data_IF_736229368045
#
_entry.id   IF_736229368045
#
_cell.length_a   1.000
_cell.length_b   1.000
_cell.length_c   1.000
_cell.angle_alpha   90.00
_cell.angle_beta   90.00
_cell.angle_gamma   90.00
#
_symmetry.space_group_name_H-M   'P 1'
#
loop_
_entity.id
_entity.type
_entity.pdbx_description
1 polymer ?
#
# COMPACT_ATOMS: atom_id res chain seq x y z
N UNK A 1 9.66 4.22 -12.10
CA UNK A 1 9.02 4.58 -12.87
C UNK A 1 7.46 5.07 -12.42
N UNK A 2 7.69 6.06 -12.69
CA UNK A 2 5.79 7.12 -12.04
C UNK A 2 5.24 6.00 -12.59
N UNK A 3 3.93 6.03 -11.75
CA UNK A 3 3.00 5.81 -12.12
C UNK A 3 1.89 6.77 -12.73
N UNK A 4 1.73 7.05 -13.90
CA UNK A 4 0.66 8.07 -14.54
C UNK A 4 -0.71 7.37 -13.99
N UNK A 5 -1.47 8.24 -13.42
CA UNK A 5 -2.72 7.79 -13.03
C UNK A 5 -3.88 8.74 -13.58
N UNK A 6 -4.73 8.70 -14.23
CA UNK A 6 -5.65 9.55 -14.45
C UNK A 6 -6.94 9.97 -13.66
N UNK A 7 -6.54 10.72 -12.79
CA UNK A 7 -7.65 11.43 -11.93
C UNK A 7 -8.83 12.31 -12.45
N UNK A 8 -8.62 12.91 -13.95
CA UNK A 8 -9.37 13.33 -14.14
C UNK A 8 -10.69 12.76 -14.83
N UNK A 9 -10.97 10.96 -14.82
CA UNK A 9 -11.92 10.44 -14.52
C UNK A 9 -12.24 10.11 -13.09
N UNK A 10 -11.80 10.66 -11.64
CA UNK A 10 -11.86 10.11 -10.88
C UNK A 10 -12.90 11.16 -9.92
N UNK A 11 -13.94 10.62 -8.72
CA UNK A 11 -14.54 11.54 -8.06
C UNK A 11 -13.85 11.45 -6.76
N UNK A 12 -13.97 12.06 -5.60
CA UNK A 12 -13.49 11.64 -4.37
C UNK A 12 -13.63 10.71 -4.34
N UNK A 13 -15.14 10.11 -3.99
CA UNK A 13 -15.27 8.47 -3.47
C UNK A 13 -14.44 7.76 -4.02
N UNK A 14 -14.10 7.54 -5.70
CA UNK A 14 -13.00 7.29 -6.43
C UNK A 14 -11.86 6.86 -5.58
N UNK A 15 -11.62 8.13 -5.50
CA UNK A 15 -10.16 8.36 -4.79
C UNK A 15 -9.62 7.56 -3.80
N UNK A 16 -11.12 7.36 -2.54
CA UNK A 16 -10.68 7.10 -1.67
C UNK A 16 -10.93 5.52 -1.55
N UNK A 17 -11.88 4.85 -2.23
CA UNK A 17 -11.82 3.30 -2.63
C UNK A 17 -10.39 3.05 -3.14
N UNK A 18 -10.44 3.13 -4.09
CA UNK A 18 -8.77 3.19 -4.71
C UNK A 18 -7.30 3.21 -3.43
N UNK A 19 -7.69 4.33 -2.88
CA UNK A 19 -6.77 4.46 -1.35
C UNK A 19 -6.98 3.27 -0.54
N UNK A 20 -8.29 2.70 -0.37
CA UNK A 20 -8.83 1.39 0.78
C UNK A 20 -7.79 0.36 -0.01
N UNK A 21 -8.39 0.54 -1.70
CA UNK A 21 -7.50 -1.02 -2.19
C UNK A 21 -6.18 -0.96 -1.95
N UNK A 22 -5.65 -0.02 -2.37
CA UNK A 22 -4.08 0.23 -2.00
C UNK A 22 -3.56 -0.48 -0.74
N UNK A 23 -4.37 -0.24 0.18
CA UNK A 23 -3.70 -0.11 1.77
C UNK A 23 -3.53 -1.89 2.49
N UNK A 24 -4.90 -2.11 1.46
CA UNK A 24 -5.82 -3.06 1.58
C UNK A 24 -4.36 -4.62 0.84
N UNK A 25 -4.35 -4.26 -0.09
CA UNK A 25 -3.32 -5.01 -1.55
C UNK A 25 -2.04 -4.98 -0.30
N UNK A 26 -1.62 -3.88 -0.01
CA UNK A 26 -0.43 -3.70 1.08
C UNK A 26 -0.08 -4.61 1.84
N UNK A 27 -1.51 -4.52 3.02
CA UNK A 27 -1.31 -5.34 3.60
C UNK A 27 -1.29 -7.24 3.63
N UNK A 28 -2.01 -7.66 2.64
CA UNK A 28 -1.75 -8.71 1.85
C UNK A 28 -0.19 -8.99 1.39
N UNK A 29 0.26 -8.55 0.50
CA UNK A 29 1.28 -8.26 0.16
C UNK A 29 2.11 -8.70 1.32
N UNK A 30 2.47 -7.89 2.53
CA UNK A 30 2.93 -7.81 3.73
C UNK A 30 2.64 -8.92 4.42
N UNK A 31 2.04 -9.81 4.23
CA UNK A 31 1.33 -11.00 4.71
C UNK A 31 2.08 -12.51 4.54
N UNK A 32 1.83 -12.31 2.93
CA UNK A 32 2.42 -13.09 1.90
C UNK A 32 3.95 -13.16 2.04
N UNK A 33 4.52 -11.52 2.20
CA UNK A 33 5.90 -11.78 1.98
C UNK A 33 6.50 -12.64 4.02
N UNK A 34 5.51 -11.78 4.84
CA UNK A 34 6.20 -12.74 6.03
C UNK A 34 5.95 -14.16 6.31
N UNK A 35 4.77 -14.39 5.81
CA UNK A 35 5.03 -16.39 5.47
C UNK A 35 5.27 -17.08 5.01
N UNK A 36 6.21 -16.26 3.90
CA UNK A 36 7.47 -16.77 3.29
C UNK A 36 9.11 -16.69 3.79
N UNK A 37 8.74 -15.63 4.77
CA UNK A 37 9.93 -14.82 5.22
C UNK A 37 10.09 -16.41 6.57
N UNK A 38 9.28 -17.12 7.53
CA UNK A 38 9.02 -17.42 8.20
C UNK A 38 10.54 -18.69 8.71
N UNK A 39 10.43 -19.03 7.17
CA UNK A 39 11.30 -20.32 7.14
C UNK A 39 13.09 -19.83 7.03
N UNK A 40 13.22 -18.57 6.51
CA UNK A 40 14.21 -18.26 6.04
C UNK A 40 14.97 -17.02 6.81
N UNK A 41 14.32 -16.21 7.36
CA UNK A 41 14.64 -15.52 8.43
C UNK A 41 13.10 -14.88 9.06
N UNK A 42 13.40 -15.16 10.52
CA UNK A 42 12.56 -14.98 11.64
C UNK A 42 12.14 -13.71 11.70
N UNK A 43 13.18 -12.87 12.19
CA UNK A 43 13.14 -11.42 11.94
C UNK A 43 12.72 -10.37 11.28
N UNK A 44 12.78 -11.27 9.69
CA UNK A 44 12.18 -10.42 8.66
C UNK A 44 10.72 -10.92 8.69
N UNK A 45 10.45 -11.80 8.75
CA UNK A 45 8.77 -11.93 9.44
C UNK A 45 8.52 -11.24 10.01
N UNK A 46 9.02 -11.24 11.24
CA UNK A 46 8.21 -10.18 12.21
C UNK A 46 8.05 -8.28 12.02
N UNK A 47 8.94 -8.34 11.04
CA UNK A 47 9.14 -7.16 10.26
C UNK A 47 7.83 -7.07 9.38
N UNK A 48 8.02 -7.93 8.75
CA UNK A 48 6.92 -8.24 7.52
C UNK A 48 4.90 -7.93 8.14
N UNK A 49 4.82 -8.95 9.62
CA UNK A 49 3.82 -8.58 10.14
C UNK A 49 3.67 -7.28 10.98
N UNK A 50 4.51 -6.56 11.08
CA UNK A 50 4.35 -5.56 11.84
C UNK A 50 3.85 -4.61 10.63
N UNK A 51 4.43 -4.69 9.39
CA UNK A 51 4.01 -3.79 8.14
C UNK A 51 2.63 -3.82 7.79
N UNK A 52 2.45 -5.18 7.55
CA UNK A 52 0.99 -5.15 7.20
C UNK A 52 0.10 -4.85 8.55
N UNK A 53 0.19 -4.78 9.56
CA UNK A 53 -0.71 -4.28 10.60
C UNK A 53 -1.02 -3.01 10.15
N UNK A 54 0.21 -2.40 10.18
CA UNK A 54 0.02 -0.63 9.93
C UNK A 54 -0.72 -0.68 8.46
N UNK A 55 -0.64 -0.88 7.35
CA UNK A 55 -1.00 -1.21 6.29
C UNK A 55 -2.82 -1.38 6.75
N UNK A 56 -3.15 -2.19 7.29
CA UNK A 56 -4.49 -2.79 7.98
C UNK A 56 -5.03 -1.29 8.60
N UNK A 57 -4.31 -0.66 9.37
CA UNK A 57 -4.68 0.44 10.13
C UNK A 57 -5.25 1.73 9.63
N UNK A 58 -4.26 1.83 8.29
CA UNK A 58 -4.24 3.07 7.12
C UNK A 58 -5.91 2.63 6.56
N UNK A 59 -6.21 1.33 5.74
CA UNK A 59 -7.30 0.93 5.36
C UNK A 59 -8.83 1.12 5.94
N UNK A 60 -8.36 0.53 7.51
CA UNK A 60 -9.65 1.26 7.96
C UNK A 60 -9.52 2.58 8.37
N UNK A 61 -9.16 3.42 8.19
CA UNK A 61 -9.01 4.95 8.55
C UNK A 61 -10.07 5.51 7.51
N UNK A 62 -9.08 4.99 6.12
CA UNK A 62 -10.15 5.71 5.11
C UNK A 62 -11.45 5.14 4.50
N UNK A 63 -11.37 3.84 5.08
CA UNK A 63 -12.83 3.06 5.10
C UNK A 63 -13.85 3.98 5.79
N UNK A 64 -13.38 4.28 7.01
CA UNK A 64 -14.52 5.31 7.92
C UNK A 64 -14.69 6.30 7.31
N UNK A 65 -13.53 7.07 6.65
CA UNK A 65 -14.04 8.43 6.22
C UNK A 65 -15.23 8.33 4.88
N UNK A 66 -14.55 7.33 4.11
CA UNK A 66 -15.35 6.75 2.75
C UNK A 66 -16.52 7.31 2.90
N UNK A 67 -16.50 5.77 4.26
CA UNK A 67 -18.43 5.79 4.92
C UNK A 67 -18.92 7.34 5.15
N UNK A 68 -18.32 8.07 6.28
CA UNK A 68 -18.51 9.21 6.49
C UNK A 68 -19.21 10.02 5.55
N UNK A 69 -18.50 10.07 4.17
CA UNK A 69 -18.86 11.06 3.09
C UNK A 69 -19.54 10.97 2.12
N UNK A 70 -19.89 9.22 2.02
CA UNK A 70 -20.69 8.66 0.53
C UNK A 70 -21.69 7.66 1.53
N UNK A 71 -21.43 7.38 2.41
CA UNK A 71 -22.46 6.52 3.31
C UNK A 71 -22.30 4.97 2.18
N UNK A 72 -22.81 4.06 2.03
CA UNK A 72 -23.18 2.85 1.08
C UNK A 72 -23.07 2.80 -0.02
N UNK A 73 -22.61 3.68 -0.83
CA UNK A 73 -23.02 3.93 -2.39
C UNK A 73 -21.64 2.89 -2.67
N UNK A 74 -21.79 1.82 -3.87
CA UNK A 74 -21.26 1.01 -4.38
C UNK A 74 -19.84 1.93 -4.84
N UNK A 75 -18.81 1.07 -4.42
CA UNK A 75 -17.32 1.55 -5.14
C UNK A 75 -17.73 0.99 -6.68
N UNK A 76 -16.83 2.03 -7.74
CA UNK A 76 -16.66 1.92 -8.93
C UNK A 76 -15.54 1.27 -9.14
N UNK A 77 -14.37 0.75 -8.74
CA UNK A 77 -13.32 0.21 -8.77
C UNK A 77 -13.00 -0.52 -7.65
N UNK A 78 -13.96 -1.36 -7.08
CA UNK A 78 -13.69 -2.67 -6.14
C UNK A 78 -12.48 -3.41 -6.81
N UNK A 79 -12.71 -3.66 -8.12
CA UNK A 79 -11.67 -5.08 -8.51
C UNK A 79 -11.21 -4.32 -9.16
N UNK A 80 -10.56 -3.11 -9.23
CA UNK A 80 -8.83 -2.76 -10.08
C UNK A 80 -8.63 -2.15 -9.27
N UNK A 81 -7.14 -1.88 -9.26
CA UNK A 81 -6.12 -1.48 -8.70
C UNK A 81 -5.66 -0.36 -9.58
N UNK A 82 -5.13 1.01 -9.52
CA UNK A 82 -4.30 1.99 -10.43
C UNK A 82 -2.91 1.14 -10.83
N UNK A 83 -2.43 0.18 -10.53
CA UNK A 83 -1.67 -0.29 -10.70
C UNK A 83 -1.30 -1.40 -10.17
N UNK A 84 -0.88 -2.97 -11.00
CA UNK A 84 -0.71 -4.10 -10.45
C UNK A 84 1.09 -4.69 -9.49
N UNK A 85 0.70 -4.72 -8.42
CA UNK A 85 2.27 -5.43 -7.93
C UNK A 85 1.73 -7.09 -7.76
N UNK A 86 3.13 -7.44 -8.70
CA UNK A 86 3.16 -8.35 -9.03
C UNK A 86 3.70 -9.21 -8.04
N UNK A 87 2.97 -9.39 -6.70
CA UNK A 87 4.27 -10.82 -5.99
C UNK A 87 4.12 -11.89 -6.45
N UNK A 88 5.22 -12.50 -6.49
CA UNK A 88 5.53 -13.92 -6.63
C UNK A 88 4.90 -14.83 -6.46
N UNK A 89 4.62 -16.34 -7.69
CA UNK A 89 4.12 -17.79 -6.62
C UNK A 89 5.56 -18.20 -5.58
N UNK A 90 5.28 -17.98 -4.57
CA UNK A 90 6.47 -18.67 -3.96
C UNK A 90 6.30 -20.00 -3.88
N UNK A 91 5.70 -20.93 -4.45
CA UNK A 91 5.16 -22.13 -4.33
C UNK A 91 6.08 -22.48 -6.12
N UNK A 92 5.99 -21.34 -6.57
CA UNK A 92 6.78 -21.85 -8.30
C UNK A 92 8.18 -21.66 -8.11
N UNK A 93 8.62 -19.93 -7.62
CA UNK A 93 10.27 -19.50 -7.36
C UNK A 93 10.90 -20.30 -6.26
N UNK A 94 10.32 -21.24 -5.41
CA UNK A 94 10.69 -21.93 -4.59
C UNK A 94 12.07 -20.58 -4.00
N UNK A 95 13.39 -21.74 -3.72
CA UNK A 95 14.57 -21.05 -2.86
C UNK A 95 15.29 -20.10 -4.00
N UNK A 96 14.60 -20.12 -5.14
CA UNK A 96 15.49 -18.72 -5.69
C UNK A 96 14.81 -17.37 -5.80
N UNK A 97 14.16 -16.97 -4.84
CA UNK A 97 13.63 -15.49 -4.20
C UNK A 97 13.99 -15.22 -3.14
N UNK A 98 14.98 -14.00 -3.20
CA UNK A 98 15.52 -13.75 -2.06
C UNK A 98 15.13 -12.41 -1.11
N UNK A 99 15.79 -12.73 0.19
CA UNK A 99 15.31 -11.55 1.37
C UNK A 99 15.12 -10.25 0.71
N UNK A 100 16.49 -9.96 -0.45
CA UNK A 100 16.86 -8.61 -0.83
C UNK A 100 15.35 -7.98 -1.96
N UNK A 101 15.39 -9.44 -2.95
CA UNK A 101 13.94 -8.94 -3.56
C UNK A 101 12.92 -8.62 -2.91
N UNK A 102 12.63 -9.28 -1.67
CA UNK A 102 11.40 -9.24 -0.86
C UNK A 102 11.49 -7.73 -0.56
N UNK A 103 12.52 -7.08 0.13
CA UNK A 103 12.58 -5.62 0.14
C UNK A 103 12.40 -4.52 -1.04
N UNK A 104 12.99 -5.21 -2.06
CA UNK A 104 12.69 -4.49 -3.17
C UNK A 104 11.20 -3.93 -3.56
N UNK A 105 10.95 -5.34 -3.68
CA UNK A 105 9.10 -5.64 -4.35
C UNK A 105 8.45 -4.53 -2.91
N UNK A 106 8.91 -4.67 -1.69
CA UNK A 106 8.20 -3.64 -0.66
C UNK A 106 8.20 -2.38 -0.91
N UNK A 107 9.48 -2.05 -1.40
CA UNK A 107 10.01 -0.88 -1.03
C UNK A 107 9.28 0.17 -2.67
N UNK A 108 9.09 -0.94 -3.69
CA UNK A 108 8.90 -0.33 -5.31
C UNK A 108 7.45 -0.14 -4.85
N UNK A 109 6.19 -0.57 -4.08
CA UNK A 109 4.80 -0.95 -3.82
C UNK A 109 4.93 0.37 -2.90
N UNK A 110 5.48 0.61 -1.25
CA UNK A 110 5.42 2.34 -0.87
C UNK A 110 5.79 3.31 -1.59
N UNK A 111 6.64 3.51 -2.32
CA UNK A 111 6.82 4.38 -3.90
C UNK A 111 6.02 4.08 -4.36
N UNK A 112 5.35 3.94 -4.99
CA UNK A 112 3.79 3.92 -5.83
C UNK A 112 2.92 4.66 -4.89
N UNK A 113 3.00 3.92 -3.96
CA UNK A 113 1.42 4.32 -2.95
C UNK A 113 1.77 6.01 -2.11
N UNK A 114 3.20 6.00 -1.92
CA UNK A 114 3.17 8.07 -1.96
C UNK A 114 3.19 8.34 -3.13
N UNK A 115 3.59 8.44 -4.50
CA UNK A 115 3.32 9.13 -5.94
C UNK A 115 1.56 8.98 -5.69
N UNK A 116 0.56 7.98 -5.31
CA UNK A 116 -0.59 8.15 -5.98
C UNK A 116 -0.90 9.32 -4.51
N UNK A 117 -0.81 8.89 -3.19
CA UNK A 117 -1.45 9.72 -2.80
C UNK A 117 -1.14 11.69 -2.76
N UNK A 118 -0.24 11.71 -3.21
CA UNK A 118 0.62 12.62 -3.36
C UNK A 118 -0.12 13.90 -4.77
N UNK A 119 -0.29 12.83 -5.79
CA UNK A 119 -0.66 13.23 -6.71
C UNK A 119 -2.46 13.31 -6.71
N UNK A 120 -3.04 12.21 -5.65
CA UNK A 120 -4.10 12.16 -5.54
C UNK A 120 -5.05 14.11 -5.07
N UNK A 121 -4.22 14.39 -4.18
CA UNK A 121 -4.29 15.89 -3.60
C UNK A 121 -4.43 17.20 -4.44
N UNK A 122 -3.91 16.55 -5.60
CA UNK A 122 -4.07 17.83 -6.36
C UNK A 122 -6.00 17.70 -7.14
N UNK A 123 -6.27 17.15 -6.83
CA UNK A 123 -7.92 16.35 -7.52
C UNK A 123 -9.00 16.59 -6.50
N UNK A 124 -8.78 16.86 -5.36
CA UNK A 124 -9.32 16.90 -4.24
C UNK A 124 -10.23 17.63 -3.66
N UNK A 125 -11.08 18.58 -3.54
CA UNK A 125 -10.92 19.78 -2.83
C UNK A 125 -11.91 19.80 -1.02
N UNK A 126 -11.99 18.98 -0.54
CA UNK A 126 -12.21 18.45 0.65
C UNK A 126 -11.35 18.58 1.24
N UNK A 127 -11.20 19.57 2.17
CA UNK A 127 -9.60 20.02 3.21
C UNK A 127 -9.56 18.45 4.43
N UNK A 128 -10.56 17.44 4.64
CA UNK A 128 -10.40 16.76 5.49
C UNK A 128 -10.26 15.49 4.67
N UNK A 129 -10.18 15.05 3.87
CA UNK A 129 -9.73 14.44 2.75
C UNK A 129 -8.15 14.69 2.34
N UNK A 130 -8.09 15.99 1.65
CA UNK A 130 -6.98 16.43 1.64
C UNK A 130 -5.71 15.59 2.66
N UNK A 131 -5.93 16.33 3.81
CA UNK A 131 -5.35 16.54 4.86
C UNK A 131 -5.13 14.77 5.35
N UNK A 132 -6.04 13.91 5.07
CA UNK A 132 -6.09 12.09 4.86
C UNK A 132 -5.02 11.50 4.11
N UNK A 133 -4.78 12.38 2.78
CA UNK A 133 -4.10 11.52 1.73
C UNK A 133 -3.05 12.36 1.92
N UNK A 134 -2.67 13.70 2.69
CA UNK A 134 -0.90 14.17 3.10
C UNK A 134 -0.57 13.35 3.87
N UNK A 135 -1.68 12.93 5.22
CA UNK A 135 -0.75 12.11 6.26
C UNK A 135 -0.27 10.40 5.33
N UNK A 136 -1.24 10.26 4.86
CA UNK A 136 -1.11 9.00 4.44
C UNK A 136 0.16 8.62 3.53
N UNK A 137 0.99 10.12 2.46
CA UNK A 137 1.70 10.00 2.03
C UNK A 137 2.97 9.93 2.85
N UNK A 138 2.76 11.00 3.85
CA UNK A 138 4.09 11.15 4.77
C UNK A 138 4.26 9.35 5.71
N UNK A 139 3.01 8.79 5.73
CA UNK A 139 3.09 7.44 6.06
C UNK A 139 4.30 6.60 5.41
N UNK A 140 3.66 6.92 3.85
CA UNK A 140 4.20 5.85 3.11
C UNK A 140 5.62 5.90 3.04
N UNK A 141 5.62 7.33 3.10
CA UNK A 141 7.63 7.74 3.10
C UNK A 141 8.31 6.70 4.64
N UNK A 142 7.36 7.40 5.31
CA UNK A 142 7.88 6.40 6.75
C UNK A 142 8.29 4.92 6.82
N UNK A 143 7.46 4.44 6.01
CA UNK A 143 7.52 3.12 5.22
C UNK A 143 8.44 2.76 4.52
N UNK A 144 9.07 3.44 3.86
CA UNK A 144 9.86 3.40 3.05
C UNK A 144 11.95 3.53 3.96
N UNK A 145 11.36 4.46 4.80
CA UNK A 145 12.60 4.97 5.74
C UNK A 145 12.93 3.43 6.68
N UNK A 146 11.79 3.02 6.89
CA UNK A 146 11.89 1.88 7.91
C UNK A 146 12.29 0.49 7.19
N UNK A 147 11.86 -0.03 5.65
CA UNK A 147 12.44 -0.73 4.98
C UNK A 147 13.72 -0.52 4.47
N UNK A 148 14.79 0.85 4.36
CA UNK A 148 15.59 0.98 4.15
C UNK A 148 17.06 0.49 5.36
N UNK A 149 16.10 1.01 6.34
CA UNK A 149 16.46 0.47 7.73
C UNK A 149 16.95 -0.98 7.68
N UNK A 150 15.52 -1.99 7.49
CA UNK A 150 15.52 -3.23 7.85
C UNK A 150 16.86 -3.49 6.57
N UNK A 151 16.76 -3.22 5.61
CA UNK A 151 17.46 -3.90 4.11
C UNK A 151 19.27 -3.89 4.80
N UNK A 152 19.35 -2.71 5.15
CA UNK A 152 21.21 -2.19 5.77
C UNK A 152 21.15 -3.49 6.90
N UNK A 153 20.35 -3.86 7.83
CA UNK A 153 20.50 -4.65 8.33
C UNK A 153 20.69 -6.44 8.39
N UNK A 154 20.77 -6.17 6.97
CA UNK A 154 20.53 -7.66 6.77
C UNK A 154 21.29 -7.78 5.52
#
# INVERSE_FOLDING_TARGET
MAVEFDFSKLNAMDVLDLACFIEREAAGNYEQLASWAEKNSPDAAHFFQRMARLEGQHDSQIEERRRDLFGDQPSRYLDSAPWEVEVPDFDEVGTSFTLEQAYALALGAEERAEAYFRQAVDYISDPETVGILKSLAEEELEHQRLLKIEMANH
#
